data_IF_820172304951
#
_entry.id   IF_820172304951
#
_cell.length_a   1.000
_cell.length_b   1.000
_cell.length_c   1.000
_cell.angle_alpha   90.00
_cell.angle_beta   90.00
_cell.angle_gamma   90.00
#
_symmetry.space_group_name_H-M   'P 1'
#
loop_
_entity.id
_entity.type
_entity.pdbx_description
1 polymer ?
#
# COMPACT_ATOMS: atom_id res chain seq x y z
N UNK A 1 -17.99 61.37 -21.73
CA UNK A 1 -18.51 62.43 -20.28
C UNK A 1 -18.66 61.01 -19.05
N UNK A 2 -17.81 61.47 -18.16
CA UNK A 2 -17.55 61.12 -16.65
C UNK A 2 -18.98 60.61 -16.27
N UNK A 3 -18.92 60.01 -15.04
CA UNK A 3 -19.56 59.88 -14.01
C UNK A 3 -19.78 58.64 -13.06
N UNK A 4 -19.04 59.18 -11.65
CA UNK A 4 -18.24 58.28 -10.73
C UNK A 4 -19.61 58.16 -9.94
N UNK A 5 -19.66 56.78 -9.10
CA UNK A 5 -19.92 56.95 -7.75
C UNK A 5 -20.03 55.18 -7.09
N UNK A 6 -19.55 54.99 -6.53
CA UNK A 6 -19.40 55.00 -4.72
C UNK A 6 -20.24 53.89 -3.85
N UNK A 7 -19.56 52.98 -3.12
CA UNK A 7 -20.67 52.24 -1.95
C UNK A 7 -21.18 53.59 -0.70
N UNK A 8 -22.00 52.74 -0.01
CA UNK A 8 -21.83 51.71 1.28
C UNK A 8 -22.75 50.97 2.08
N UNK A 9 -22.33 49.67 2.69
CA UNK A 9 -22.70 49.11 3.94
C UNK A 9 -23.92 49.39 4.54
N UNK A 10 -24.30 47.53 5.37
CA UNK A 10 -23.91 47.85 6.48
C UNK A 10 -23.83 46.28 7.30
N UNK A 11 -22.47 46.01 7.98
CA UNK A 11 -23.09 45.45 9.47
C UNK A 11 -24.03 44.65 10.28
N UNK A 12 -23.63 43.37 10.35
CA UNK A 12 -24.33 42.89 11.44
C UNK A 12 -23.66 41.21 11.88
N UNK A 13 -22.40 41.80 13.03
CA UNK A 13 -22.89 40.96 14.40
C UNK A 13 -23.37 39.67 14.59
N UNK A 14 -22.29 38.88 14.99
CA UNK A 14 -22.02 37.97 16.03
C UNK A 14 -21.25 37.10 16.85
N UNK A 15 -20.82 37.70 18.00
CA UNK A 15 -19.91 37.00 18.88
C UNK A 15 -20.15 35.63 18.84
N UNK A 16 -19.24 34.66 19.29
CA UNK A 16 -19.03 33.27 19.99
C UNK A 16 -17.80 33.36 20.26
N UNK A 17 -16.97 33.60 22.19
CA UNK A 17 -16.09 33.01 22.60
C UNK A 17 -16.40 31.78 23.25
N UNK A 18 -15.00 30.96 22.80
CA UNK A 18 -15.10 29.88 23.51
C UNK A 18 -13.51 29.88 24.02
N UNK A 19 -13.42 29.89 25.21
CA UNK A 19 -12.55 29.45 26.12
C UNK A 19 -12.50 27.91 26.73
N UNK A 20 -11.41 27.60 25.69
CA UNK A 20 -10.80 25.97 26.25
C UNK A 20 -9.75 26.37 27.34
N UNK A 21 -9.96 25.80 28.35
CA UNK A 21 -9.20 25.56 29.75
C UNK A 21 -7.84 24.48 29.20
N UNK A 22 -7.36 24.26 29.60
CA UNK A 22 -6.33 23.29 29.35
C UNK A 22 -5.50 22.99 30.59
N UNK A 23 -5.83 21.90 31.06
CA UNK A 23 -5.42 21.35 32.05
C UNK A 23 -3.92 20.37 32.05
N UNK A 24 -2.60 20.84 32.06
CA UNK A 24 -1.53 20.51 32.29
C UNK A 24 -1.62 19.44 33.49
N UNK A 25 -1.58 17.94 33.43
CA UNK A 25 -0.84 17.49 34.29
C UNK A 25 0.57 16.61 33.62
N UNK A 26 1.27 17.06 34.69
CA UNK A 26 2.84 16.46 34.48
C UNK A 26 2.48 15.57 35.70
N UNK A 27 3.13 13.90 35.46
CA UNK A 27 3.84 13.54 36.48
C UNK A 27 3.96 11.43 35.87
N UNK A 28 4.79 11.09 35.56
CA UNK A 28 5.07 9.17 35.47
C UNK A 28 6.61 9.57 35.24
N UNK A 29 7.27 9.45 36.18
CA UNK A 29 8.87 8.86 36.29
C UNK A 29 8.82 7.07 36.24
N UNK A 30 9.48 6.13 35.59
CA UNK A 30 10.49 5.37 36.33
C UNK A 30 9.52 3.95 35.65
N UNK A 31 10.91 3.41 35.12
CA UNK A 31 10.66 2.31 34.42
C UNK A 31 10.94 0.75 35.64
N UNK A 32 10.21 -0.36 34.90
CA UNK A 32 10.90 -1.61 34.74
C UNK A 32 10.50 -2.32 33.62
N UNK A 33 11.63 -3.04 33.13
CA UNK A 33 11.41 -3.65 31.56
C UNK A 33 11.20 -5.35 32.26
N UNK A 34 9.93 -5.44 31.51
CA UNK A 34 9.83 -6.89 31.52
C UNK A 34 9.55 -7.98 30.10
N UNK A 35 10.85 -8.40 30.40
CA UNK A 35 11.16 -9.53 29.21
C UNK A 35 10.16 -10.11 28.05
N UNK A 36 9.98 -8.98 27.23
CA UNK A 36 9.27 -8.97 26.04
C UNK A 36 9.07 -10.55 25.05
N UNK A 37 9.97 -12.14 26.34
CA UNK A 37 9.82 -12.75 25.18
C UNK A 37 10.24 -13.72 26.36
N UNK A 38 8.94 -14.13 26.60
CA UNK A 38 8.77 -15.13 27.69
C UNK A 38 8.79 -16.55 27.33
N UNK A 39 10.26 -16.71 27.15
CA UNK A 39 10.89 -18.31 26.77
C UNK A 39 11.53 -18.69 27.62
N UNK A 40 11.20 -19.53 28.95
CA UNK A 40 11.87 -20.00 29.64
C UNK A 40 12.20 -19.37 31.11
N UNK A 41 11.33 -19.04 31.81
CA UNK A 41 11.23 -18.52 32.95
C UNK A 41 10.64 -20.30 33.83
N UNK A 42 11.18 -20.78 34.70
CA UNK A 42 10.74 -21.61 34.94
C UNK A 42 10.35 -21.52 36.50
N UNK A 43 9.44 -22.11 37.71
CA UNK A 43 8.89 -21.82 38.21
C UNK A 43 9.54 -21.21 39.72
N UNK A 44 9.67 -20.95 40.72
CA UNK A 44 9.47 -20.64 42.00
C UNK A 44 8.51 -19.59 42.88
N UNK A 45 7.99 -19.24 43.15
CA UNK A 45 7.53 -19.06 44.90
C UNK A 45 6.14 -18.55 44.65
N UNK A 46 4.68 -19.22 44.90
CA UNK A 46 3.66 -19.33 45.85
C UNK A 46 3.16 -17.80 46.50
N UNK A 47 2.10 -17.31 46.07
CA UNK A 47 0.97 -18.03 46.39
C UNK A 47 -0.50 -17.20 46.10
N UNK A 48 -1.42 -17.63 45.25
CA UNK A 48 -2.89 -17.40 46.00
C UNK A 48 -4.63 -17.85 45.59
N UNK A 49 -4.66 -18.94 45.81
CA UNK A 49 -6.24 -19.77 45.74
C UNK A 49 -6.93 -19.04 44.57
N UNK A 50 -7.54 -19.76 43.57
CA UNK A 50 -8.92 -19.48 43.30
C UNK A 50 -9.36 -20.51 41.96
N UNK A 51 -9.72 -22.23 42.35
CA UNK A 51 -9.86 -23.03 41.73
C UNK A 51 -10.82 -22.52 40.40
N UNK A 52 -10.58 -23.18 39.11
CA UNK A 52 -11.72 -22.79 38.21
C UNK A 52 -11.58 -23.94 37.07
N UNK A 53 -12.36 -25.46 36.47
CA UNK A 53 -12.31 -26.49 36.11
C UNK A 53 -11.40 -26.39 34.71
N UNK A 54 -10.58 -27.45 34.57
CA UNK A 54 -9.89 -27.57 33.23
C UNK A 54 -11.14 -27.29 31.87
N UNK A 55 -11.22 -26.22 31.91
CA UNK A 55 -11.76 -25.99 29.93
C UNK A 55 -10.51 -26.63 28.63
N UNK A 56 -10.91 -27.20 28.18
CA UNK A 56 -10.11 -27.70 26.45
C UNK A 56 -9.34 -26.57 26.50
N UNK A 57 -8.27 -26.26 26.90
CA UNK A 57 -7.04 -25.57 25.97
C UNK A 57 -6.57 -26.46 25.00
N UNK A 58 -7.36 -26.28 23.45
CA UNK A 58 -6.75 -26.71 22.50
C UNK A 58 -6.71 -25.20 21.72
N UNK A 59 -5.86 -24.59 22.12
CA UNK A 59 -5.59 -23.03 21.19
C UNK A 59 -5.39 -23.75 19.67
N UNK A 60 -6.45 -23.91 19.15
CA UNK A 60 -5.65 -24.15 17.69
C UNK A 60 -5.38 -23.02 17.14
N UNK A 61 -4.20 -22.75 16.54
CA UNK A 61 -3.60 -22.34 15.46
C UNK A 61 -5.29 -21.88 14.68
N UNK A 62 -5.23 -20.01 14.68
CA UNK A 62 -5.96 -19.46 13.99
C UNK A 62 -6.06 -20.00 12.77
N UNK A 63 -7.17 -20.67 11.49
CA UNK A 63 -6.04 -21.25 10.26
C UNK A 63 -5.47 -19.75 9.66
N UNK A 64 -4.35 -20.09 9.22
CA UNK A 64 -4.14 -19.48 7.89
C UNK A 64 -4.99 -18.99 7.09
N UNK A 65 -5.30 -17.78 7.28
CA UNK A 65 -6.50 -17.12 5.94
C UNK A 65 -7.95 -15.96 7.17
N UNK A 66 -8.00 -16.28 8.52
CA UNK A 66 -9.10 -15.62 9.40
C UNK A 66 -8.25 -13.73 9.60
N UNK A 67 -7.46 -13.87 9.22
CA UNK A 67 -7.22 -12.56 9.42
C UNK A 67 -5.99 -11.60 8.49
N UNK A 68 -6.51 -11.75 7.53
CA UNK A 68 -5.46 -10.93 6.48
C UNK A 68 -5.87 -9.00 6.58
N UNK A 69 -6.35 -9.02 6.80
CA UNK A 69 -6.77 -7.25 6.88
C UNK A 69 -7.32 -6.59 5.76
N UNK A 70 -7.02 -5.76 5.34
CA UNK A 70 -8.10 -4.54 3.97
C UNK A 70 -7.16 -4.71 2.90
N UNK A 71 -5.63 -4.83 3.32
CA UNK A 71 -4.92 -5.24 2.24
C UNK A 71 -3.78 -6.35 2.23
N UNK A 72 -3.77 -7.40 2.37
CA UNK A 72 -2.72 -8.31 2.52
C UNK A 72 -1.67 -8.28 1.51
N UNK A 73 -2.05 -7.74 0.41
CA UNK A 73 -0.74 -7.72 -0.59
C UNK A 73 -0.35 -6.14 -0.69
N UNK A 74 -0.57 -5.66 0.26
CA UNK A 74 0.35 -4.32 0.46
C UNK A 74 0.45 -3.18 -0.79
N UNK A 75 -0.66 -3.78 -1.40
CA UNK A 75 -1.35 -2.64 -2.58
C UNK A 75 -1.26 -1.52 -2.27
N UNK A 76 -1.67 -0.61 -1.22
CA UNK A 76 -2.04 0.85 -0.98
C UNK A 76 -0.52 1.52 -0.93
N UNK A 77 0.56 0.57 -0.75
CA UNK A 77 2.13 0.82 -0.71
C UNK A 77 2.56 1.77 -1.85
N UNK A 78 3.71 2.33 -1.40
CA UNK A 78 4.48 2.99 -2.52
C UNK A 78 3.90 3.91 -3.35
N UNK A 79 3.26 4.64 -3.25
CA UNK A 79 2.42 6.16 -3.81
C UNK A 79 3.25 6.77 -4.76
N UNK A 80 3.17 7.10 -5.72
CA UNK A 80 3.54 7.90 -7.02
C UNK A 80 2.81 9.14 -7.18
N UNK A 81 2.73 10.43 -7.77
CA UNK A 81 1.81 11.35 -8.54
C UNK A 81 2.59 11.49 -9.64
N UNK A 82 2.49 10.62 -10.74
CA UNK A 82 3.39 10.98 -12.12
C UNK A 82 2.20 11.98 -12.79
N UNK A 83 3.26 12.39 -13.60
CA UNK A 83 2.64 13.57 -15.06
C UNK A 83 3.17 12.21 -16.35
N UNK A 84 2.71 12.57 -17.47
CA UNK A 84 3.20 12.10 -18.17
C UNK A 84 2.44 12.63 -19.59
N UNK A 85 3.47 12.85 -20.14
CA UNK A 85 2.74 13.36 -21.64
C UNK A 85 2.80 12.30 -22.89
N UNK A 86 1.64 12.52 -23.27
CA UNK A 86 0.74 11.99 -24.19
C UNK A 86 0.97 12.32 -25.68
N UNK A 87 1.70 11.96 -26.62
CA UNK A 87 1.68 12.57 -28.05
C UNK A 87 1.14 11.99 -28.83
N UNK A 88 -0.13 12.18 -29.91
CA UNK A 88 -0.50 11.99 -30.54
C UNK A 88 -0.34 10.51 -31.01
N UNK A 89 -1.48 9.66 -30.98
CA UNK A 89 -1.25 8.00 -31.48
C UNK A 89 0.07 7.15 -30.54
N UNK A 90 0.01 7.46 -29.56
CA UNK A 90 0.85 7.54 -28.44
C UNK A 90 0.16 6.61 -26.93
N UNK A 91 0.74 5.62 -26.03
CA UNK A 91 -0.03 5.14 -24.77
C UNK A 91 0.62 5.32 -23.82
N UNK A 92 0.61 5.08 -22.65
CA UNK A 92 1.32 5.73 -21.29
C UNK A 92 1.33 4.12 -20.67
N UNK A 93 2.35 3.89 -20.13
CA UNK A 93 2.34 2.48 -19.75
C UNK A 93 3.14 2.31 -18.10
N UNK A 94 2.12 2.43 -16.85
CA UNK A 94 2.82 2.41 -15.99
C UNK A 94 2.97 1.04 -15.66
N UNK A 95 3.69 0.83 -14.52
CA UNK A 95 4.35 -0.37 -14.04
C UNK A 95 4.31 -0.58 -12.41
N UNK A 96 3.55 -1.79 -11.70
CA UNK A 96 3.31 -1.68 -10.17
C UNK A 96 3.79 -2.90 -9.72
N UNK A 97 5.21 -3.16 -9.20
CA UNK A 97 5.79 -4.38 -8.79
C UNK A 97 5.06 -4.23 -7.30
N UNK A 98 4.10 -5.60 -7.18
CA UNK A 98 3.59 -6.27 -6.18
C UNK A 98 4.59 -7.55 -5.88
N UNK A 99 4.65 -7.96 -4.38
CA UNK A 99 5.16 -8.87 -3.89
C UNK A 99 3.41 -9.86 -2.93
N UNK A 100 3.51 -11.09 -2.93
CA UNK A 100 2.67 -11.80 -1.99
C UNK A 100 3.13 -12.42 -0.96
N UNK A 101 3.41 -11.05 0.35
CA UNK A 101 3.86 -11.83 1.67
C UNK A 101 3.02 -12.96 1.97
N UNK A 102 1.91 -13.54 2.02
CA UNK A 102 1.52 -14.37 2.25
C UNK A 102 1.68 -15.96 1.73
N UNK A 103 0.73 -16.73 2.31
CA UNK A 103 0.81 -18.45 2.07
C UNK A 103 -0.36 -18.26 1.55
N UNK A 104 -1.25 -17.52 0.90
CA UNK A 104 -2.18 -17.83 0.24
C UNK A 104 -2.30 -16.74 -1.24
N UNK A 105 -3.04 -17.84 -2.31
CA UNK A 105 -3.21 -17.53 -3.77
C UNK A 105 -4.23 -16.88 -4.01
N UNK A 106 -3.66 -15.36 -4.07
CA UNK A 106 -4.87 -14.78 -4.95
C UNK A 106 -5.29 -14.67 -6.73
N UNK A 107 -6.79 -14.50 -6.48
CA UNK A 107 -7.26 -14.48 -8.25
C UNK A 107 -6.83 -12.59 -8.46
N UNK A 108 -6.74 -12.38 -9.34
CA UNK A 108 -6.74 -10.92 -9.96
C UNK A 108 -8.15 -10.58 -10.82
N UNK A 109 -8.57 -9.48 -10.36
CA UNK A 109 -9.69 -9.21 -10.97
C UNK A 109 -10.04 -8.10 -11.80
N UNK A 110 -10.69 -7.63 -12.99
CA UNK A 110 -10.67 -6.39 -13.46
C UNK A 110 -9.56 -5.37 -12.90
N UNK A 111 -8.87 -4.48 -13.58
CA UNK A 111 -8.27 -2.94 -12.82
C UNK A 111 -9.04 -1.68 -13.61
N UNK A 112 -8.95 -1.00 -12.22
CA UNK A 112 -9.66 0.20 -12.86
C UNK A 112 -8.86 1.86 -12.13
N UNK A 113 -9.42 2.75 -12.68
CA UNK A 113 -8.76 3.97 -12.59
C UNK A 113 -9.93 4.61 -11.17
N UNK A 114 -9.08 4.90 -10.22
CA UNK A 114 -10.00 5.97 -9.65
C UNK A 114 -10.42 7.24 -9.77
N UNK A 115 -11.76 7.71 -9.71
CA UNK A 115 -12.43 8.75 -10.46
C UNK A 115 -11.33 9.71 -11.54
N UNK A 116 -11.51 8.40 -12.54
CA UNK A 116 -10.68 8.80 -13.97
C UNK A 116 -11.31 10.00 -14.46
N UNK A 117 -10.69 10.78 -15.09
CA UNK A 117 -11.26 12.44 -15.67
C UNK A 117 -10.40 12.45 -17.42
N UNK A 118 -11.15 11.51 -18.75
CA UNK A 118 -10.50 11.86 -19.58
C UNK A 118 -9.53 11.28 -19.96
N UNK A 119 -9.73 9.71 -18.88
CA UNK A 119 -8.23 8.52 -19.28
C UNK A 119 -9.05 7.33 -18.80
N UNK A 120 -8.39 6.94 -20.18
CA UNK A 120 -8.89 5.37 -19.83
C UNK A 120 -7.97 3.99 -19.78
N UNK A 121 -8.72 3.47 -19.37
CA UNK A 121 -7.17 1.70 -19.08
C UNK A 121 -7.75 0.75 -20.51
N UNK A 122 -6.55 0.98 -20.86
CA UNK A 122 -6.65 -0.15 -22.60
C UNK A 122 -5.88 -1.48 -22.58
N UNK A 123 -5.24 -2.10 -21.17
CA UNK A 123 -5.21 -3.07 -21.04
C UNK A 123 -4.57 -2.57 -19.58
N UNK A 124 -4.48 -3.87 -18.78
CA UNK A 124 -4.11 -4.95 -17.71
C UNK A 124 -3.51 -6.15 -17.69
N UNK A 125 -1.93 -6.04 -17.42
CA UNK A 125 -1.26 -7.56 -17.88
C UNK A 125 -0.16 -7.88 -16.92
N UNK A 126 0.03 -8.56 -16.26
CA UNK A 126 0.44 -9.50 -15.26
C UNK A 126 2.27 -9.59 -15.95
N UNK A 127 3.36 -9.97 -15.60
CA UNK A 127 4.01 -10.30 -15.74
C UNK A 127 4.90 -10.45 -14.61
N UNK A 128 5.44 -11.51 -14.54
CA UNK A 128 6.56 -12.11 -13.34
C UNK A 128 8.01 -11.11 -13.22
N UNK A 129 8.02 -10.43 -12.10
CA UNK A 129 9.00 -10.60 -11.67
C UNK A 129 10.59 -10.83 -10.95
N UNK A 130 11.50 -10.36 -11.13
CA UNK A 130 12.58 -10.81 -10.26
C UNK A 130 12.91 -9.79 -8.60
N UNK A 131 12.92 -11.22 -7.87
CA UNK A 131 13.10 -10.11 -6.31
C UNK A 131 14.50 -9.14 -6.27
N UNK A 132 15.34 -9.15 -7.06
CA UNK A 132 16.44 -8.52 -7.56
C UNK A 132 16.79 -6.75 -7.50
N UNK A 133 15.51 -6.28 -7.31
CA UNK A 133 15.24 -4.79 -7.58
C UNK A 133 15.50 -3.86 -6.68
N UNK A 134 15.25 -4.21 -5.37
CA UNK A 134 14.83 -3.23 -4.42
C UNK A 134 15.73 -3.80 -2.94
N UNK A 135 16.32 -4.04 -3.01
CA UNK A 135 17.20 -4.42 -1.49
C UNK A 135 17.95 -2.69 -1.29
N UNK A 136 17.01 -2.26 -0.07
CA UNK A 136 17.51 -1.24 0.58
C UNK A 136 18.50 -1.78 1.68
N UNK A 137 20.02 -1.91 0.95
CA UNK A 137 21.08 -2.58 1.81
C UNK A 137 20.83 -1.73 3.05
N UNK A 138 20.29 -2.51 4.38
CA UNK A 138 20.59 -1.59 5.54
C UNK A 138 22.04 -1.46 5.72
N UNK A 139 22.29 -0.20 6.62
CA UNK A 139 23.73 0.26 7.03
C UNK A 139 23.78 -0.73 7.39
N UNK A 140 25.37 -1.18 6.81
CA UNK A 140 25.89 -2.42 7.32
C UNK A 140 26.38 -2.39 8.51
N UNK A 141 26.40 -2.41 9.53
CA UNK A 141 26.39 -2.84 11.15
C UNK A 141 28.23 -2.52 10.71
N UNK A 142 28.96 -1.75 11.16
CA UNK A 142 30.38 -1.44 11.64
C UNK A 142 31.38 -2.75 11.24
N UNK A 143 31.97 -2.29 10.18
CA UNK A 143 33.24 -3.83 9.55
C UNK A 143 34.16 -3.72 10.01
N UNK A 144 34.33 -4.69 10.39
CA UNK A 144 35.64 -5.55 10.74
C UNK A 144 35.87 -6.91 11.06
N UNK A 145 35.56 -7.61 9.75
CA UNK A 145 35.94 -8.40 9.80
C UNK A 145 35.69 -9.43 8.41
N UNK A 146 36.53 -10.31 8.00
CA UNK A 146 37.16 -10.85 6.69
C UNK A 146 36.20 -10.89 5.57
N UNK A 147 36.84 -10.77 4.15
CA UNK A 147 36.00 -10.71 3.04
C UNK A 147 35.52 -11.98 2.71
N UNK A 148 34.23 -12.48 3.46
CA UNK A 148 33.25 -13.63 3.37
C UNK A 148 32.64 -13.11 1.65
N UNK A 149 32.51 -13.66 0.77
CA UNK A 149 32.81 -14.15 -0.22
C UNK A 149 31.11 -13.75 -0.79
N UNK A 150 31.01 -12.33 -1.50
CA UNK A 150 29.24 -12.30 -1.36
C UNK A 150 28.61 -13.89 -1.88
N UNK A 151 27.33 -13.60 -1.06
CA UNK A 151 26.89 -14.98 -1.04
C UNK A 151 26.21 -15.23 -2.48
N UNK A 152 26.61 -16.65 -3.21
CA UNK A 152 26.02 -16.86 -4.47
C UNK A 152 24.67 -16.98 -4.32
N UNK A 153 23.75 -16.56 -5.00
CA UNK A 153 22.27 -16.18 -5.09
C UNK A 153 21.76 -18.15 -4.88
N UNK A 154 21.02 -17.80 -3.57
CA UNK A 154 21.18 -19.61 -3.81
C UNK A 154 19.85 -19.80 -3.72
N UNK A 155 19.04 -19.47 -5.30
CA UNK A 155 18.13 -20.38 -6.52
C UNK A 155 18.37 -19.19 -7.33
N UNK A 156 18.33 -19.87 -8.51
CA UNK A 156 18.22 -19.16 -9.94
C UNK A 156 16.65 -18.08 -10.04
N UNK A 157 17.58 -16.87 -10.74
CA UNK A 157 16.16 -16.37 -10.85
C UNK A 157 15.22 -16.95 -11.51
N UNK A 158 14.24 -16.65 -11.24
CA UNK A 158 12.73 -17.35 -12.04
C UNK A 158 12.72 -16.22 -13.28
N UNK A 159 12.38 -17.39 -14.62
CA UNK A 159 12.86 -16.56 -16.16
C UNK A 159 11.21 -15.59 -15.97
N UNK A 160 11.78 -14.34 -16.91
CA UNK A 160 10.64 -13.00 -16.68
C UNK A 160 9.75 -13.48 -17.88
N UNK A 161 8.81 -14.09 -18.31
CA UNK A 161 7.86 -14.80 -18.47
C UNK A 161 7.42 -13.38 -19.32
N UNK A 162 6.63 -13.78 -20.76
CA UNK A 162 5.89 -12.59 -21.12
C UNK A 162 4.44 -12.07 -20.37
N UNK A 163 4.35 -11.43 -20.54
CA UNK A 163 2.71 -10.58 -19.99
C UNK A 163 1.99 -10.89 -20.68
N UNK A 164 0.92 -11.40 -19.65
CA UNK A 164 -0.13 -12.32 -19.57
C UNK A 164 -1.43 -11.22 -19.42
N UNK A 165 -2.72 -11.03 -19.47
CA UNK A 165 -4.16 -10.74 -19.03
C UNK A 165 -4.32 -10.59 -17.52
N UNK A 166 -4.45 -9.69 -16.74
CA UNK A 166 -4.05 -9.62 -15.16
C UNK A 166 -5.37 -10.08 -14.95
N UNK A 167 -6.28 -9.88 -15.53
CA UNK A 167 -7.93 -10.61 -14.63
C UNK A 167 -7.62 -12.17 -15.33
N UNK A 168 -8.42 -13.12 -13.82
CA UNK A 168 -8.09 -14.06 -13.80
C UNK A 168 -6.05 -14.97 -13.16
N UNK A 169 -5.78 -13.92 -13.23
CA UNK A 169 -4.11 -14.08 -12.98
C UNK A 169 -4.10 -14.33 -11.24
N UNK A 170 -3.77 -15.65 -11.25
CA UNK A 170 -2.97 -16.35 -9.90
C UNK A 170 -1.70 -15.76 -9.16
N UNK A 171 -1.71 -14.91 -8.62
CA UNK A 171 -1.11 -14.53 -7.87
C UNK A 171 -0.04 -15.64 -6.70
N UNK A 172 1.13 -16.19 -6.66
CA UNK A 172 1.22 -17.39 -5.86
C UNK A 172 1.82 -16.62 -4.78
N UNK A 173 1.81 -17.65 -3.41
CA UNK A 173 2.76 -17.27 -2.40
C UNK A 173 4.02 -17.01 -3.11
N UNK A 174 5.07 -16.03 -1.75
CA UNK A 174 6.41 -14.86 -2.40
C UNK A 174 6.52 -15.19 -3.08
N UNK A 175 5.56 -15.00 -4.35
CA UNK A 175 5.98 -14.14 -6.01
C UNK A 175 6.17 -12.78 -5.93
N UNK A 176 6.73 -12.61 -6.83
CA UNK A 176 7.10 -11.35 -7.33
C UNK A 176 6.21 -11.02 -8.55
N UNK A 177 5.59 -10.06 -9.02
CA UNK A 177 5.27 -9.20 -10.05
C UNK A 177 5.20 -8.13 -10.62
N UNK A 178 5.13 -7.51 -11.61
CA UNK A 178 4.62 -6.23 -12.41
C UNK A 178 3.62 -6.43 -12.83
N UNK A 179 2.12 -5.32 -12.47
CA UNK A 179 1.42 -5.10 -13.15
C UNK A 179 1.43 -3.98 -13.94
N UNK A 180 1.20 -4.29 -15.15
CA UNK A 180 1.35 -3.29 -16.30
C UNK A 180 -0.02 -2.91 -16.84
N UNK A 181 -0.06 -1.46 -16.36
CA UNK A 181 -1.11 -0.58 -17.14
C UNK A 181 -1.03 -0.12 -17.98
N UNK A 182 -1.68 0.05 -18.81
CA UNK A 182 -1.50 0.93 -20.44
C UNK A 182 -3.21 1.56 -20.54
N UNK A 183 -2.81 2.68 -20.29
CA UNK A 183 -3.65 3.83 -20.33
C UNK A 183 -3.85 4.96 -21.66
N UNK A 184 -4.51 5.44 -22.05
CA UNK A 184 -4.72 6.69 -23.09
C UNK A 184 -5.69 7.58 -22.94
N UNK A 185 -5.18 8.82 -23.24
CA UNK A 185 -6.89 9.77 -23.19
C UNK A 185 -7.11 9.69 -23.93
N UNK A 186 -8.23 9.95 -23.74
CA UNK A 186 -9.92 9.88 -24.44
C UNK A 186 -9.83 10.48 -25.58
N UNK A 187 -10.47 9.98 -26.94
CA UNK A 187 -10.65 10.55 -28.35
C UNK A 187 -11.12 12.07 -27.73
N UNK A 188 -10.39 13.30 -28.25
CA UNK A 188 -10.66 14.59 -28.17
C UNK A 188 -10.51 15.18 -26.97
N UNK A 189 -9.41 14.68 -26.51
CA UNK A 189 -9.52 15.00 -24.59
C UNK A 189 -7.63 15.89 -24.66
N UNK A 190 -7.79 16.76 -24.53
CA UNK A 190 -6.26 17.00 -24.24
C UNK A 190 -5.35 17.25 -22.70
N UNK A 191 -6.42 16.37 -21.51
CA UNK A 191 -5.53 16.43 -20.43
C UNK A 191 -6.76 15.14 -19.95
N UNK A 192 -5.75 14.33 -19.31
CA UNK A 192 -6.83 13.31 -18.30
C UNK A 192 -5.92 13.07 -17.03
N UNK A 193 -6.35 12.45 -15.96
CA UNK A 193 -6.24 12.10 -14.55
C UNK A 193 -6.86 10.96 -14.30
N UNK A 194 -6.44 10.62 -12.73
CA UNK A 194 -7.00 9.80 -12.09
C UNK A 194 -6.27 9.85 -10.84
N UNK A 195 -7.02 9.35 -9.88
CA UNK A 195 -6.76 9.48 -8.53
C UNK A 195 -5.55 7.95 -8.16
N UNK A 196 -6.29 7.28 -8.42
CA UNK A 196 -5.11 5.72 -8.21
C UNK A 196 -5.09 4.94 -9.45
N UNK A 197 -4.60 3.77 -9.03
CA UNK A 197 -5.37 2.80 -9.56
C UNK A 197 -5.78 1.33 -8.86
N UNK A 198 -6.96 1.62 -8.89
CA UNK A 198 -7.96 0.12 -8.26
C UNK A 198 -7.68 -1.40 -8.63
N UNK A 199 -6.98 -2.44 -7.75
CA UNK A 199 -6.64 -3.26 -8.25
C UNK A 199 -7.71 -4.15 -7.45
N UNK A 200 -8.74 -5.06 -7.84
CA UNK A 200 -9.47 -5.64 -7.38
C UNK A 200 -8.96 -7.23 -7.68
N UNK A 201 -8.83 -8.00 -6.38
CA UNK A 201 -8.51 -9.76 -6.48
C UNK A 201 -9.25 -10.35 -4.81
N UNK A 202 -9.05 -11.56 -4.67
CA UNK A 202 -10.04 -12.43 -3.87
C UNK A 202 -9.14 -13.54 -3.60
N UNK A 203 -9.39 -14.08 -2.63
CA UNK A 203 -8.92 -15.43 -1.81
C UNK A 203 -9.72 -16.08 -1.86
N UNK A 204 -9.87 -17.61 -1.71
CA UNK A 204 -11.04 -18.18 -1.44
C UNK A 204 -12.08 -17.50 -0.35
N UNK A 205 -12.28 -17.18 0.59
CA UNK A 205 -12.81 -16.53 1.56
C UNK A 205 -13.14 -15.23 1.46
N UNK A 206 -12.97 -14.55 0.46
CA UNK A 206 -13.37 -12.92 0.38
C UNK A 206 -12.72 -12.59 -0.90
N UNK A 207 -13.28 -11.01 -1.21
CA UNK A 207 -13.10 -10.24 -2.37
C UNK A 207 -12.50 -8.84 -1.89
N UNK A 208 -11.11 -8.44 -2.62
CA UNK A 208 -10.63 -7.16 -1.94
C UNK A 208 -10.51 -6.44 -2.95
N UNK A 209 -10.38 -4.59 -2.73
CA UNK A 209 -10.26 -3.49 -4.08
C UNK A 209 -9.83 -2.64 -3.16
N UNK A 210 -9.04 -3.08 -3.64
CA UNK A 210 -7.78 -1.39 -2.89
C UNK A 210 -7.06 -0.88 -3.77
N UNK A 211 -6.90 0.48 -3.57
CA UNK A 211 -6.20 1.37 -4.23
C UNK A 211 -5.01 2.05 -3.99
N UNK A 212 -4.15 1.29 -5.43
CA UNK A 212 -2.61 2.16 -5.47
C UNK A 212 -2.26 3.51 -5.49
N UNK A 213 -2.08 3.91 -4.48
CA UNK A 213 -1.67 5.41 -4.47
C UNK A 213 -1.00 5.94 -5.59
N UNK A 214 -1.07 5.58 -7.10
CA UNK A 214 -0.28 5.72 -8.18
C UNK A 214 -1.47 6.90 -8.67
N UNK A 215 -1.23 8.08 -8.63
CA UNK A 215 -1.79 9.68 -9.12
C UNK A 215 -0.97 9.50 -10.45
N UNK A 216 -1.96 9.82 -11.45
CA UNK A 216 -1.97 10.10 -12.75
C UNK A 216 -2.41 11.51 -13.22
N UNK A 217 -1.27 12.33 -13.93
CA UNK A 217 -2.07 13.14 -14.87
C UNK A 217 -1.28 13.01 -15.90
N UNK A 218 -2.12 13.66 -17.16
CA UNK A 218 -1.73 13.11 -18.38
C UNK A 218 -2.23 14.58 -19.30
N UNK A 219 -1.15 15.05 -19.78
CA UNK A 219 -1.54 15.87 -20.66
C UNK A 219 -0.72 15.82 -21.92
N UNK A 220 -1.70 16.23 -23.48
CA UNK A 220 -1.27 15.73 -24.90
C UNK A 220 -0.02 16.53 -25.17
N UNK A 221 0.57 18.22 -24.30
CA UNK A 221 1.64 18.52 -24.70
C UNK A 221 2.91 18.56 -24.00
N UNK A 222 2.55 18.80 -22.38
CA UNK A 222 3.34 19.08 -21.52
C UNK A 222 3.10 18.94 -20.02
N UNK A 223 4.27 18.17 -19.24
CA UNK A 223 3.71 18.29 -18.03
C UNK A 223 4.20 20.05 -16.95
N UNK A 224 3.38 20.04 -16.45
CA UNK A 224 3.51 21.60 -15.48
C UNK A 224 4.59 21.21 -14.46
#
# INVERSE_FOLDING_TARGET
MKLLTALPHPRGAALLAVTLASSLALAGCGAAEENPLGVNSADDGRTSAGAVAPGADGSAAEPAGSNLGEDPLNIGADGAELCGVQPKDSRLRYTVMLHNPTLETFTFGEMALGNPEGLEILSAKVQTANREGHHHAGPAADAHEEHTAAPTPTKAAEPIGPPVPAEGYRFAPDAHINIIVTVELTDGVTHGSADDIRVAFSSPDRDYSVAHNLKIDVDATSCS
#
